data_IF_346685831062
#
_entry.id   IF_346685831062
#
_cell.length_a   1.000
_cell.length_b   1.000
_cell.length_c   1.000
_cell.angle_alpha   90.00
_cell.angle_beta   90.00
_cell.angle_gamma   90.00
#
_symmetry.space_group_name_H-M   'P 1'
#
loop_
_entity.id
_entity.type
_entity.pdbx_description
1 polymer ?
#
# COMPACT_ATOMS: atom_id res chain seq x y z
N UNK A 1 51.73 63.21 5.93
CA UNK A 1 50.05 63.31 5.21
C UNK A 1 49.77 61.92 4.75
N UNK A 2 48.75 61.20 5.68
CA UNK A 2 48.05 60.27 5.48
C UNK A 2 46.67 60.02 5.34
N UNK A 3 46.33 59.65 4.22
CA UNK A 3 45.11 59.42 3.17
C UNK A 3 44.05 58.13 4.03
N UNK A 4 43.50 58.47 4.83
CA UNK A 4 42.29 57.37 5.23
C UNK A 4 41.22 56.91 4.61
N UNK A 5 41.39 55.63 3.70
CA UNK A 5 40.46 55.07 3.07
C UNK A 5 39.73 54.43 3.85
N UNK A 6 38.35 54.87 3.83
CA UNK A 6 37.08 54.28 3.99
C UNK A 6 36.60 53.35 2.77
N UNK A 7 36.46 51.99 3.36
CA UNK A 7 35.67 51.11 2.64
C UNK A 7 34.31 50.83 3.06
N UNK A 8 33.17 51.27 2.55
CA UNK A 8 32.09 50.94 2.56
C UNK A 8 31.94 48.98 2.54
N UNK A 9 30.84 48.33 3.37
CA UNK A 9 30.31 47.16 3.22
C UNK A 9 29.70 46.96 2.19
N UNK A 10 29.80 46.19 1.29
CA UNK A 10 28.17 45.77 0.33
C UNK A 10 27.64 44.85 1.11
N UNK A 11 26.69 44.93 1.38
CA UNK A 11 25.88 44.05 1.94
C UNK A 11 25.26 43.26 0.70
N UNK A 12 25.53 41.61 0.16
CA UNK A 12 25.70 41.14 -0.50
C UNK A 12 23.96 40.91 0.28
N UNK A 13 22.63 41.01 -0.42
CA UNK A 13 21.43 40.27 -0.21
C UNK A 13 21.38 39.24 -1.09
N UNK A 14 21.94 37.65 -0.65
CA UNK A 14 21.75 36.80 -1.08
C UNK A 14 20.16 36.42 -0.73
N UNK A 15 19.32 36.55 -2.01
CA UNK A 15 17.74 36.18 -2.59
C UNK A 15 18.17 34.75 -2.57
N UNK A 16 17.75 33.87 -1.09
CA UNK A 16 17.72 32.52 -1.62
C UNK A 16 16.46 32.56 -2.21
N UNK A 17 16.20 32.14 -3.14
CA UNK A 17 15.17 31.42 -4.17
C UNK A 17 15.18 30.43 -3.42
N UNK A 18 14.09 29.76 -2.64
CA UNK A 18 13.69 28.85 -1.71
C UNK A 18 13.55 28.14 -2.68
N UNK A 19 14.01 26.97 -3.27
CA UNK A 19 12.98 25.64 -4.12
C UNK A 19 11.93 25.55 -3.13
N UNK A 20 10.47 25.95 -3.32
CA UNK A 20 9.18 25.41 -2.67
C UNK A 20 8.86 24.43 -2.47
N UNK A 21 9.39 23.80 -1.47
CA UNK A 21 8.53 22.32 -1.19
C UNK A 21 7.15 22.42 -0.28
N UNK A 22 6.63 21.82 -0.62
CA UNK A 22 4.73 21.84 -0.39
C UNK A 22 4.66 22.01 0.93
N UNK A 23 4.20 22.53 1.60
CA UNK A 23 3.84 22.42 3.18
C UNK A 23 2.99 20.56 3.00
N UNK A 24 3.56 19.74 3.96
CA UNK A 24 2.69 18.57 4.53
C UNK A 24 0.95 18.56 4.11
N UNK A 25 0.58 19.71 4.85
CA UNK A 25 -0.91 20.17 4.63
C UNK A 25 -1.52 20.36 3.56
N UNK A 26 -0.56 20.22 2.44
CA UNK A 26 -1.48 20.40 0.96
C UNK A 26 -1.67 19.34 0.40
N UNK A 27 -1.16 17.80 1.25
CA UNK A 27 -1.62 16.57 0.72
C UNK A 27 -2.84 15.66 1.65
N UNK A 28 -3.51 16.56 2.81
CA UNK A 28 -3.99 16.28 4.06
C UNK A 28 -5.39 16.75 3.99
N UNK A 29 -6.72 15.44 3.42
CA UNK A 29 -7.65 16.36 3.79
C UNK A 29 -8.49 15.06 4.63
N UNK A 30 -9.90 15.18 4.99
CA UNK A 30 -10.58 13.98 6.10
C UNK A 30 -10.49 12.58 5.17
N UNK A 31 -10.93 11.53 5.45
CA UNK A 31 -11.11 10.74 5.06
C UNK A 31 -12.18 10.39 3.76
N UNK A 32 -11.89 9.84 2.81
CA UNK A 32 -12.83 9.41 1.71
C UNK A 32 -12.45 11.12 0.77
N UNK A 33 -11.86 12.21 1.40
CA UNK A 33 -12.30 13.50 0.34
C UNK A 33 -10.70 13.06 -0.66
N UNK A 34 -10.84 14.21 -1.60
CA UNK A 34 -9.76 14.24 -2.69
C UNK A 34 -8.77 14.98 -2.05
N UNK A 35 -7.45 14.78 -2.59
CA UNK A 35 -6.22 15.49 -2.70
C UNK A 35 -6.99 16.91 -2.42
N UNK A 36 -6.14 17.81 -1.67
CA UNK A 36 -6.32 19.35 -2.43
C UNK A 36 -5.21 20.04 -3.87
N UNK A 37 -6.41 20.92 -4.02
CA UNK A 37 -5.59 21.36 -5.62
C UNK A 37 -5.70 20.70 -6.75
N UNK A 38 -6.76 19.56 -6.57
CA UNK A 38 -7.55 19.25 -7.90
C UNK A 38 -8.20 19.88 -9.05
N UNK A 39 -8.37 20.25 -10.07
CA UNK A 39 -8.80 20.62 -10.69
C UNK A 39 -10.28 20.36 -10.96
N UNK A 40 -11.22 20.77 -11.06
CA UNK A 40 -13.01 21.32 -11.55
C UNK A 40 -12.77 19.81 -11.82
N UNK A 41 -12.59 19.12 -13.10
CA UNK A 41 -12.07 18.03 -14.19
C UNK A 41 -11.60 16.81 -13.38
N UNK A 42 -10.67 16.68 -12.39
CA UNK A 42 -10.40 15.74 -11.77
C UNK A 42 -11.35 15.57 -10.47
N UNK A 43 -11.68 16.51 -10.05
CA UNK A 43 -13.18 16.34 -8.59
C UNK A 43 -14.35 15.57 -9.34
N UNK A 44 -14.55 16.10 -11.15
CA UNK A 44 -15.51 15.13 -11.44
C UNK A 44 -15.26 14.16 -11.56
N UNK A 45 -13.85 13.71 -11.81
CA UNK A 45 -13.44 12.02 -12.57
C UNK A 45 -13.56 11.31 -11.18
N UNK A 46 -13.01 12.37 -10.24
CA UNK A 46 -12.99 11.54 -8.74
C UNK A 46 -13.94 11.23 -8.20
N UNK A 47 -15.59 11.85 -8.43
CA UNK A 47 -16.93 11.48 -8.04
C UNK A 47 -17.39 10.75 -8.79
N UNK A 48 -17.19 10.05 -10.11
CA UNK A 48 -17.29 9.07 -11.10
C UNK A 48 -17.07 8.07 -10.67
N UNK A 49 -15.35 8.46 -10.68
CA UNK A 49 -15.06 6.95 -10.10
C UNK A 49 -15.16 6.84 -8.51
N UNK A 50 -15.64 6.92 -7.49
CA UNK A 50 -15.94 6.75 -6.41
C UNK A 50 -17.42 6.24 -6.49
N UNK A 51 -18.77 6.51 -7.14
CA UNK A 51 -19.25 6.24 -7.44
C UNK A 51 -19.41 4.57 -8.04
N UNK A 52 -18.71 4.40 -8.99
CA UNK A 52 -17.92 3.35 -9.81
C UNK A 52 -16.97 2.35 -8.64
N UNK A 53 -16.52 2.54 -7.55
CA UNK A 53 -16.02 1.88 -6.84
C UNK A 53 -16.95 1.56 -5.75
N UNK A 54 -17.83 2.15 -5.68
CA UNK A 54 -18.59 1.99 -4.75
C UNK A 54 -20.13 0.60 -5.24
N UNK A 55 -20.00 0.76 -6.83
CA UNK A 55 -21.18 0.16 -7.33
C UNK A 55 -20.93 -1.25 -7.22
N UNK A 56 -21.91 -1.99 -6.52
CA UNK A 56 -22.24 -3.66 -6.68
C UNK A 56 -22.27 -3.97 -8.20
N UNK A 57 -21.51 -4.84 -8.48
CA UNK A 57 -22.14 -5.79 -9.25
C UNK A 57 -22.85 -6.96 -9.78
N UNK A 58 -23.35 -7.45 -10.53
CA UNK A 58 -24.01 -8.54 -10.35
C UNK A 58 -23.65 -9.21 -11.78
N UNK A 59 -24.18 -10.91 -11.43
CA UNK A 59 -23.56 -11.62 -13.00
C UNK A 59 -24.39 -10.93 -14.06
N UNK A 60 -25.31 -10.25 -13.97
CA UNK A 60 -25.88 -9.62 -15.59
C UNK A 60 -25.15 -8.58 -15.58
N UNK A 61 -24.15 -8.44 -15.27
CA UNK A 61 -23.28 -7.13 -15.53
C UNK A 61 -22.07 -7.24 -15.72
N UNK A 62 -21.94 -8.50 -15.37
CA UNK A 62 -20.69 -9.60 -15.52
C UNK A 62 -19.48 -10.27 -13.86
N UNK A 63 -20.14 -9.95 -12.84
CA UNK A 63 -19.37 -9.95 -11.90
C UNK A 63 -19.36 -11.55 -11.85
N UNK A 64 -18.45 -11.85 -11.82
CA UNK A 64 -17.91 -13.58 -11.64
C UNK A 64 -17.14 -13.99 -13.34
N UNK A 65 -17.52 -15.13 -13.17
CA UNK A 65 -17.72 -16.30 -12.56
C UNK A 65 -17.46 -16.90 -11.14
N UNK A 66 -16.10 -16.51 -10.85
CA UNK A 66 -15.24 -16.36 -9.52
C UNK A 66 -15.40 -15.48 -8.90
N UNK A 67 -15.47 -14.99 -7.63
CA UNK A 67 -14.96 -13.82 -7.19
C UNK A 67 -15.20 -13.93 -5.47
N UNK A 68 -15.12 -13.01 -4.93
CA UNK A 68 -14.58 -12.55 -3.53
C UNK A 68 -15.89 -11.77 -2.72
N UNK A 69 -15.80 -10.30 -3.79
CA UNK A 69 -16.61 -9.37 -3.33
C UNK A 69 -17.31 -8.82 -4.67
N UNK A 70 -18.32 -8.12 -4.17
CA UNK A 70 -19.51 -7.64 -5.43
C UNK A 70 -19.16 -6.16 -5.58
N UNK A 71 -17.93 -5.28 -5.08
CA UNK A 71 -17.62 -4.13 -5.50
C UNK A 71 -16.36 -4.02 -4.30
N UNK A 72 -15.61 -3.23 -4.78
CA UNK A 72 -14.42 -2.45 -4.19
C UNK A 72 -14.31 -1.82 -3.31
N UNK A 73 -15.65 -1.17 -2.82
CA UNK A 73 -15.88 -0.78 -1.61
C UNK A 73 -16.39 -1.67 -0.63
N UNK A 74 -16.89 -3.36 -0.84
CA UNK A 74 -17.08 -3.93 -0.03
C UNK A 74 -15.89 -4.50 0.83
N UNK A 75 -14.80 -4.31 0.27
CA UNK A 75 -13.45 -4.62 1.37
C UNK A 75 -12.56 -3.85 1.61
N UNK A 76 -12.99 -2.03 1.15
CA UNK A 76 -12.17 -1.01 1.47
C UNK A 76 -13.22 0.01 2.09
N UNK A 77 -13.99 0.07 3.19
CA UNK A 77 -14.98 0.85 3.49
C UNK A 77 -14.66 1.42 4.79
N UNK A 78 -13.85 1.06 5.93
CA UNK A 78 -13.47 1.85 7.25
C UNK A 78 -12.50 2.45 7.08
N UNK A 79 -12.88 3.77 7.82
CA UNK A 79 -13.91 4.00 7.94
C UNK A 79 -15.32 4.75 6.90
N UNK A 80 -14.76 4.99 5.67
CA UNK A 80 -15.25 5.59 4.81
C UNK A 80 -14.62 4.65 3.48
N UNK A 81 -15.65 4.76 2.25
CA UNK A 81 -14.93 4.00 1.18
C UNK A 81 -13.35 4.50 0.86
N UNK A 82 -12.46 3.67 0.15
CA UNK A 82 -11.06 3.88 0.20
C UNK A 82 -10.06 3.25 1.49
N UNK A 83 -10.91 2.93 2.46
CA UNK A 83 -10.49 2.94 3.92
C UNK A 83 -9.98 1.47 3.64
N UNK A 84 -9.86 0.97 4.69
CA UNK A 84 -9.04 -0.73 5.16
C UNK A 84 -10.49 -1.25 5.07
N UNK A 85 -10.24 -2.59 5.13
CA UNK A 85 -11.50 -3.59 5.65
C UNK A 85 -11.06 -5.25 6.38
N UNK A 86 -12.17 -5.14 7.12
CA UNK A 86 -12.20 -6.41 7.64
C UNK A 86 -12.57 -7.70 7.04
N UNK A 87 -12.66 -8.02 6.25
CA UNK A 87 -12.63 -9.10 5.33
C UNK A 87 -11.99 -9.62 4.56
N UNK A 88 -11.07 -10.55 5.08
CA UNK A 88 -10.22 -11.32 4.78
C UNK A 88 -10.18 -11.66 3.25
N UNK A 89 -9.12 -11.71 2.19
CA UNK A 89 -8.96 -12.47 1.15
C UNK A 89 -7.97 -13.55 1.68
N UNK A 90 -7.88 -14.92 1.39
CA UNK A 90 -7.02 -16.11 1.12
C UNK A 90 -5.96 -16.10 -0.33
N UNK A 91 -4.74 -15.73 0.33
CA UNK A 91 -3.86 -16.13 -0.58
C UNK A 91 -2.96 -17.60 -0.45
N UNK A 92 -2.18 -17.62 -1.51
CA UNK A 92 -1.93 -19.58 -1.33
C UNK A 92 -0.38 -18.79 -2.18
N UNK A 93 0.51 -20.32 -2.47
CA UNK A 93 2.03 -20.09 -2.70
C UNK A 93 2.55 -20.94 -2.51
N UNK A 94 3.31 -21.99 -3.35
CA UNK A 94 4.45 -23.08 -3.41
C UNK A 94 5.70 -22.06 -3.24
N UNK A 95 6.21 -22.28 -2.45
CA UNK A 95 8.20 -21.94 -2.48
C UNK A 95 9.05 -23.09 -1.79
N UNK A 96 9.90 -22.54 -3.07
CA UNK A 96 10.85 -23.80 -3.15
C UNK A 96 12.15 -22.92 -3.10
N UNK A 97 13.35 -23.20 -2.58
CA UNK A 97 14.49 -22.61 -2.49
C UNK A 97 15.40 -22.30 -3.66
N UNK A 98 15.48 -23.87 -4.64
CA UNK A 98 16.20 -23.95 -5.79
C UNK A 98 15.18 -23.92 -7.14
N UNK A 99 13.53 -23.04 -6.92
CA UNK A 99 12.90 -22.68 -8.24
C UNK A 99 12.09 -21.54 -7.51
N UNK A 100 12.41 -21.29 -6.41
CA UNK A 100 11.81 -19.43 -6.14
C UNK A 100 10.41 -19.97 -6.03
N UNK A 101 9.31 -18.55 -5.94
CA UNK A 101 7.99 -19.06 -5.96
C UNK A 101 7.08 -19.05 -7.20
N UNK A 102 6.33 -19.86 -6.45
CA UNK A 102 5.07 -20.08 -7.92
C UNK A 102 3.85 -20.19 -7.02
N UNK A 103 3.38 -18.99 -8.08
CA UNK A 103 1.73 -18.46 -8.05
C UNK A 103 0.77 -19.43 -8.15
N UNK A 104 0.87 -20.91 -8.63
CA UNK A 104 -0.40 -21.90 -8.54
C UNK A 104 -0.93 -21.59 -10.02
N UNK A 105 -0.42 -21.07 -10.78
CA UNK A 105 -0.82 -20.66 -11.97
C UNK A 105 -2.24 -21.91 -12.74
N UNK A 106 -1.71 -22.72 -12.73
CA UNK A 106 -2.39 -24.12 -13.21
C UNK A 106 -3.29 -24.51 -12.22
N UNK A 107 -3.06 -24.15 -10.97
CA UNK A 107 -4.39 -24.40 -10.47
C UNK A 107 -4.84 -23.21 -9.45
N UNK A 108 -5.67 -22.31 -10.60
CA UNK A 108 -5.81 -21.16 -10.17
C UNK A 108 -5.82 -19.60 -10.04
N UNK A 109 -4.49 -19.72 -9.65
CA UNK A 109 -3.54 -18.65 -9.00
C UNK A 109 -3.31 -18.73 -7.27
N UNK A 110 -2.91 -17.46 -7.43
CA UNK A 110 -2.34 -17.31 -5.57
C UNK A 110 -3.54 -16.50 -5.03
N UNK A 111 -4.95 -16.03 -5.75
CA UNK A 111 -5.47 -15.76 -5.08
C UNK A 111 -7.37 -16.47 -4.89
N UNK A 112 -7.34 -16.80 -3.94
CA UNK A 112 -8.51 -18.28 -4.14
C UNK A 112 -10.19 -17.17 -4.08
N UNK A 113 -10.66 -17.31 -4.92
CA UNK A 113 -12.07 -17.05 -5.31
C UNK A 113 -13.19 -18.00 -4.23
N UNK A 114 -13.69 -17.04 -3.14
CA UNK A 114 -14.76 -17.95 -2.14
C UNK A 114 -16.40 -18.00 -2.53
N UNK A 115 -16.41 -17.31 -3.85
CA UNK A 115 -17.71 -17.36 -4.28
C UNK A 115 -17.77 -18.06 -5.50
N UNK A 116 -18.71 -18.46 -6.03
CA UNK A 116 -19.37 -18.65 -7.63
C UNK A 116 -20.63 -18.00 -7.86
N UNK A 117 -20.98 -17.66 -8.93
CA UNK A 117 -22.13 -16.96 -9.72
C UNK A 117 -23.29 -18.70 -9.60
N UNK A 118 -24.53 -18.01 -9.47
CA UNK A 118 -25.64 -19.21 -8.95
C UNK A 118 -25.42 -20.47 -9.96
N UNK A 119 -25.33 -19.71 -11.45
CA UNK A 119 -25.27 -20.41 -12.56
C UNK A 119 -24.37 -21.74 -12.37
N UNK A 120 -23.53 -21.53 -12.34
CA UNK A 120 -22.06 -22.31 -12.18
C UNK A 120 -22.37 -23.50 -10.73
N UNK A 121 -22.81 -22.34 -9.72
CA UNK A 121 -23.25 -23.40 -8.21
C UNK A 121 -24.03 -24.51 -8.68
N UNK A 122 -25.30 -24.08 -9.94
CA UNK A 122 -26.37 -25.00 -10.37
C UNK A 122 -25.45 -26.70 -11.12
N UNK A 123 -24.60 -25.61 -12.03
CA UNK A 123 -23.96 -26.82 -12.95
C UNK A 123 -22.89 -27.78 -11.70
N UNK A 124 -22.94 -27.85 -10.64
CA UNK A 124 -21.95 -28.25 -9.61
C UNK A 124 -20.57 -27.69 -9.18
N UNK A 125 -20.45 -26.46 -9.75
CA UNK A 125 -18.75 -25.43 -9.85
C UNK A 125 -19.25 -24.95 -8.33
N UNK A 126 -17.64 -25.65 -7.51
CA UNK A 126 -18.00 -24.93 -6.22
C UNK A 126 -16.62 -23.72 -6.00
N UNK A 127 -17.02 -23.05 -4.98
CA UNK A 127 -16.25 -21.70 -4.87
C UNK A 127 -14.47 -22.91 -4.79
N UNK A 128 -13.52 -22.38 -4.96
CA UNK A 128 -12.34 -22.24 -5.01
C UNK A 128 -11.80 -23.17 -3.72
N UNK A 129 -10.64 -24.00 -3.78
CA UNK A 129 -9.91 -24.70 -2.58
C UNK A 129 -8.67 -24.35 -2.36
N UNK A 130 -8.24 -24.31 -1.66
CA UNK A 130 -6.69 -24.47 -1.45
C UNK A 130 -5.97 -25.42 -2.05
N UNK A 131 -5.52 -25.27 -3.41
CA UNK A 131 -4.47 -26.73 -3.95
C UNK A 131 -3.96 -27.28 -2.87
N UNK A 132 -3.20 -28.66 -3.07
CA UNK A 132 -2.49 -29.82 -2.74
C UNK A 132 -1.28 -29.54 -2.66
N UNK A 133 -1.12 -28.60 -3.68
CA UNK A 133 0.24 -27.66 -4.22
C UNK A 133 1.13 -27.10 -3.21
N UNK A 134 -0.05 -25.90 -2.72
CA UNK A 134 0.58 -25.33 -1.92
C UNK A 134 0.84 -25.43 -0.80
N UNK A 135 2.37 -24.82 -0.19
CA UNK A 135 2.83 -24.73 0.55
C UNK A 135 2.78 -24.02 2.23
N UNK A 136 2.31 -22.51 1.58
CA UNK A 136 1.82 -21.50 2.01
C UNK A 136 0.50 -21.22 1.85
N UNK A 137 -0.55 -20.67 3.19
CA UNK A 137 -1.27 -20.31 2.74
C UNK A 137 -1.49 -19.32 4.14
N UNK A 138 -2.67 -17.69 3.85
CA UNK A 138 -2.65 -16.43 4.68
C UNK A 138 -3.97 -15.74 4.38
N UNK A 139 -4.42 -15.57 5.07
CA UNK A 139 -5.40 -14.46 4.86
C UNK A 139 -4.81 -13.26 5.08
N UNK A 140 -4.91 -12.63 3.73
CA UNK A 140 -4.78 -10.71 3.95
C UNK A 140 -5.81 -10.06 4.34
N UNK A 141 -5.49 -8.66 4.55
CA UNK A 141 -6.58 -7.80 5.23
C UNK A 141 -6.03 -6.61 4.10
N UNK A 142 -7.59 -5.94 3.57
CA UNK A 142 -7.42 -4.76 2.54
C UNK A 142 -6.43 -4.17 3.36
N UNK A 143 -5.76 -3.40 2.79
CA UNK A 143 -5.00 -2.11 3.22
C UNK A 143 -5.81 -0.96 2.75
N UNK A 144 -5.61 0.06 3.46
CA UNK A 144 -6.18 1.58 3.00
C UNK A 144 -5.55 2.19 1.71
N UNK A 145 -6.20 2.80 1.12
CA UNK A 145 -5.96 3.34 -0.11
C UNK A 145 -5.94 5.03 -0.12
N UNK A 146 -6.10 5.41 1.12
CA UNK A 146 -5.44 6.95 1.09
C UNK A 146 -3.94 7.28 1.12
N UNK A 147 -3.54 8.13 0.17
CA UNK A 147 -2.85 8.56 -0.68
C UNK A 147 -1.70 7.97 -1.29
N UNK A 148 -2.44 7.01 -2.08
CA UNK A 148 -1.48 5.80 -2.85
C UNK A 148 -1.56 6.65 -4.08
N UNK A 149 -2.17 7.54 -4.55
CA UNK A 149 -1.60 8.35 -5.74
C UNK A 149 -0.61 8.88 -5.53
N UNK A 150 0.02 9.70 -4.60
CA UNK A 150 0.94 10.06 -3.94
C UNK A 150 2.19 9.05 -3.96
N UNK A 151 2.00 8.01 -3.73
CA UNK A 151 2.97 6.83 -3.60
C UNK A 151 3.81 6.50 -5.48
N UNK A 152 2.50 6.38 -6.29
CA UNK A 152 2.31 6.18 -7.20
C UNK A 152 3.55 7.41 -8.01
N UNK A 153 3.22 8.81 -7.84
CA UNK A 153 4.00 10.03 -8.01
C UNK A 153 5.50 10.02 -7.84
N UNK A 154 6.21 8.89 -6.90
CA UNK A 154 7.35 9.23 -6.82
C UNK A 154 8.36 8.86 -7.60
N UNK A 155 9.09 9.60 -7.96
CA UNK A 155 10.80 8.88 -8.94
C UNK A 155 11.05 7.40 -8.63
N UNK A 156 11.15 6.55 -9.61
CA UNK A 156 11.57 5.71 -8.66
C UNK A 156 13.22 5.36 -8.57
N UNK A 157 13.98 6.42 -9.07
CA UNK A 157 15.04 6.59 -8.23
C UNK A 157 15.18 6.97 -6.83
N UNK A 158 14.24 7.71 -6.72
CA UNK A 158 14.27 8.00 -5.12
C UNK A 158 13.72 6.68 -3.92
N UNK A 159 12.95 5.76 -4.65
CA UNK A 159 12.95 4.27 -3.83
C UNK A 159 14.14 3.67 -4.09
N UNK A 160 14.60 3.44 -5.10
CA UNK A 160 16.14 2.87 -5.19
C UNK A 160 17.27 3.51 -4.59
N UNK A 161 17.28 5.24 -4.24
CA UNK A 161 17.88 5.32 -3.51
C UNK A 161 17.82 5.09 -1.76
N UNK A 162 16.73 4.03 -1.48
CA UNK A 162 16.40 3.87 0.18
C UNK A 162 17.31 2.29 -0.10
N UNK A 163 17.41 1.90 -0.96
CA UNK A 163 17.74 0.33 -1.02
C UNK A 163 19.44 0.37 -0.50
N UNK A 164 19.81 -0.86 0.22
CA UNK A 164 21.05 -1.59 0.21
C UNK A 164 20.91 -2.64 0.22
N UNK A 165 20.85 -3.77 -0.45
CA UNK A 165 20.46 -5.22 -1.12
C UNK A 165 21.70 -5.90 -0.15
N UNK A 166 22.62 -5.48 -0.10
CA UNK A 166 24.21 -6.09 0.33
C UNK A 166 24.80 -5.31 1.88
N UNK A 167 23.85 -4.58 2.86
CA UNK A 167 23.84 -4.11 4.43
C UNK A 167 25.62 -3.44 3.94
N UNK A 168 25.64 -2.41 3.00
CA UNK A 168 26.67 -1.97 3.05
C UNK A 168 27.83 -1.37 3.86
N UNK A 169 26.75 -0.41 4.96
CA UNK A 169 26.81 0.34 5.84
C UNK A 169 26.64 -0.45 7.34
N UNK A 170 26.40 -2.14 7.37
CA UNK A 170 26.24 -2.85 8.38
C UNK A 170 25.58 -2.71 9.74
N UNK A 171 24.29 -2.38 9.60
CA UNK A 171 23.12 -1.99 10.27
C UNK A 171 22.67 -2.72 10.21
N UNK A 172 22.65 -3.86 9.69
CA UNK A 172 21.85 -5.30 9.61
C UNK A 172 20.21 -5.38 8.56
N UNK A 173 20.14 -3.83 7.77
CA UNK A 173 18.97 -4.22 7.02
C UNK A 173 19.80 -3.90 5.95
N UNK A 174 18.80 -4.91 5.09
CA UNK A 174 19.14 -5.17 3.71
C UNK A 174 18.01 -4.74 2.93
N UNK A 175 17.21 -3.72 2.96
CA UNK A 175 16.41 -3.12 1.90
C UNK A 175 16.63 -3.01 0.72
N UNK A 176 15.40 -3.79 -0.04
CA UNK A 176 15.50 -4.06 -1.33
C UNK A 176 14.28 -4.07 -2.45
N UNK A 177 14.57 -3.53 -3.52
CA UNK A 177 13.50 -3.05 -4.17
C UNK A 177 12.58 -4.78 -4.78
N UNK A 178 10.95 -4.39 -4.50
CA UNK A 178 10.32 -5.60 -5.04
C UNK A 178 10.04 -5.32 -6.62
N UNK A 179 9.70 -6.89 -7.51
CA UNK A 179 9.92 -6.39 -8.62
C UNK A 179 8.51 -6.17 -9.11
N UNK A 180 8.40 -5.24 -9.67
CA UNK A 180 6.78 -5.27 -10.79
C UNK A 180 7.43 -5.30 -11.56
N UNK A 181 6.15 -5.12 -12.69
CA UNK A 181 6.18 -4.96 -13.96
C UNK A 181 7.29 -4.46 -15.23
N UNK A 182 7.22 -4.73 -15.69
CA UNK A 182 8.29 -4.36 -17.04
C UNK A 182 9.86 -4.39 -16.18
N UNK A 183 10.22 -4.75 -15.04
CA UNK A 183 11.19 -4.25 -14.56
C UNK A 183 11.55 -3.14 -13.55
N UNK A 184 10.53 -1.99 -13.32
CA UNK A 184 10.03 -1.45 -12.51
C UNK A 184 10.05 -1.62 -10.98
N UNK A 185 10.85 -0.86 -10.43
CA UNK A 185 10.67 -1.08 -8.84
C UNK A 185 9.06 -1.40 -8.46
N UNK A 186 8.71 -2.43 -7.28
CA UNK A 186 7.80 -2.57 -6.77
C UNK A 186 7.41 -1.79 -6.29
N UNK A 187 6.05 -1.06 -5.99
CA UNK A 187 5.91 -0.08 -4.70
C UNK A 187 4.23 -0.50 -4.47
N UNK A 188 3.31 -1.50 -4.94
CA UNK A 188 2.44 -1.56 -4.70
C UNK A 188 2.43 -3.86 -4.28
N UNK A 189 1.01 -3.44 -3.65
CA UNK A 189 1.27 -5.20 -2.87
C UNK A 189 2.02 -5.03 -1.70
N UNK A 190 1.45 -6.51 -0.80
CA UNK A 190 1.97 -6.50 0.17
C UNK A 190 3.87 -7.10 -0.02
N UNK A 191 3.94 -7.84 -1.35
CA UNK A 191 5.04 -8.38 -1.50
C UNK A 191 5.55 -7.13 -2.69
N UNK A 192 5.61 -5.97 -3.05
CA UNK A 192 6.11 -5.07 -3.69
C UNK A 192 5.84 -5.58 -5.19
N UNK A 193 4.89 -6.09 -5.74
CA UNK A 193 5.22 -6.97 -6.93
C UNK A 193 4.09 -6.02 -8.13
N UNK A 194 3.55 -5.03 -7.71
CA UNK A 194 3.13 -3.93 -8.64
C UNK A 194 3.79 -2.60 -8.62
N UNK A 195 3.92 -2.36 -9.83
CA UNK A 195 4.71 -0.73 -10.39
C UNK A 195 3.89 0.19 -10.27
N UNK A 196 2.87 0.30 -10.79
CA UNK A 196 2.23 1.06 -11.34
C UNK A 196 0.99 0.67 -10.35
N UNK A 197 0.12 1.97 -10.23
CA UNK A 197 -1.34 1.75 -9.67
C UNK A 197 -2.29 1.24 -11.04
N UNK A 198 -2.45 0.94 -11.85
CA UNK A 198 -3.18 0.59 -13.15
C UNK A 198 -3.01 -0.73 -13.06
N UNK A 199 -1.69 -1.10 -13.03
CA UNK A 199 -1.75 -2.90 -12.86
C UNK A 199 -2.21 -3.45 -11.56
N UNK A 200 -2.08 -2.40 -10.87
CA UNK A 200 -2.65 -3.00 -9.54
C UNK A 200 -4.15 -3.24 -9.22
N UNK A 201 -5.23 -2.00 -10.24
CA UNK A 201 -5.98 -1.87 -10.03
C UNK A 201 -7.18 -3.02 -10.49
N UNK A 202 -6.59 -3.09 -11.98
CA UNK A 202 -6.89 -4.48 -13.10
C UNK A 202 -6.52 -5.90 -12.06
N UNK A 203 -5.61 -5.84 -11.59
CA UNK A 203 -5.68 -7.13 -10.65
C UNK A 203 -6.26 -7.28 -9.38
N UNK A 204 -6.83 -6.59 -8.86
CA UNK A 204 -7.47 -6.74 -7.83
C UNK A 204 -9.31 -6.81 -8.44
N UNK A 205 -9.54 -5.89 -9.50
CA UNK A 205 -10.52 -6.20 -10.62
C UNK A 205 -10.71 -7.53 -11.03
N UNK A 206 -10.18 -8.34 -11.47
CA UNK A 206 -9.70 -10.04 -12.07
C UNK A 206 -9.93 -10.35 -10.81
N UNK A 207 -9.24 -10.40 -9.97
CA UNK A 207 -8.60 -11.49 -8.81
C UNK A 207 -10.03 -11.44 -7.67
N UNK A 208 -10.59 -10.24 -7.60
CA UNK A 208 -11.41 -9.72 -6.14
C UNK A 208 -12.89 -10.30 -7.07
N UNK A 209 -13.39 -9.54 -7.94
CA UNK A 209 -14.23 -9.80 -8.48
C UNK A 209 -14.79 -10.39 -9.78
N UNK A 210 -13.57 -11.12 -10.46
CA UNK A 210 -14.20 -11.63 -11.59
C UNK A 210 -14.10 -10.77 -13.02
N UNK A 211 -13.94 -9.57 -12.67
CA UNK A 211 -14.84 -8.79 -13.79
C UNK A 211 -13.30 -8.75 -14.94
N UNK A 212 -13.43 -9.00 -16.59
CA UNK A 212 -12.21 -8.93 -17.19
C UNK A 212 -12.36 -7.54 -17.83
N UNK A 213 -10.64 -7.41 -18.44
CA UNK A 213 -10.21 -6.04 -18.62
C UNK A 213 -9.75 -5.95 -19.87
N UNK A 214 -9.28 -4.81 -20.97
CA UNK A 214 -8.98 -5.10 -21.94
C UNK A 214 -7.39 -5.65 -22.02
N UNK A 215 -6.74 -5.33 -21.11
CA UNK A 215 -5.49 -6.06 -20.69
C UNK A 215 -5.54 -7.26 -20.41
N UNK A 216 -6.64 -8.04 -19.64
CA UNK A 216 -7.01 -9.08 -19.42
C UNK A 216 -8.56 -9.39 -19.83
N UNK A 217 -8.53 -10.09 -20.96
CA UNK A 217 -9.30 -10.42 -21.40
C UNK A 217 -10.59 -11.73 -21.55
N UNK A 218 -9.53 -12.94 -20.07
CA UNK A 218 -10.14 -14.47 -20.19
C UNK A 218 -10.08 -14.16 -18.63
N UNK A 219 -11.56 -15.25 -18.41
CA UNK A 219 -11.94 -15.34 -17.48
C UNK A 219 -11.00 -16.13 -16.12
N UNK A 220 -10.74 -16.20 -15.01
CA UNK A 220 -10.11 -17.01 -14.24
C UNK A 220 -10.98 -18.11 -13.95
N UNK A 221 -10.21 -19.64 -13.83
CA UNK A 221 -10.84 -20.67 -13.90
C UNK A 221 -10.52 -21.38 -12.54
N UNK A 222 -11.87 -21.95 -12.41
CA UNK A 222 -11.68 -22.25 -10.49
C UNK A 222 -10.64 -23.32 -11.09
N UNK A 223 -9.78 -23.24 -9.81
CA UNK A 223 -8.64 -24.42 -9.71
C UNK A 223 -8.08 -24.73 -10.47
N UNK A 224 -7.92 -23.79 -11.72
CA UNK A 224 -7.55 -24.56 -12.92
C UNK A 224 -8.65 -25.16 -14.00
N UNK A 225 -9.56 -25.35 -13.51
CA UNK A 225 -10.15 -26.28 -14.36
C UNK A 225 -11.30 -24.89 -15.33
N UNK A 226 -11.40 -25.41 -16.40
CA UNK A 226 -11.78 -24.61 -17.35
C UNK A 226 -13.61 -24.04 -17.12
N UNK A 227 -13.96 -23.67 -17.53
CA UNK A 227 -15.85 -23.14 -17.67
C UNK A 227 -15.93 -23.64 -18.46
N UNK A 228 -17.40 -23.87 -17.78
CA UNK A 228 -18.50 -24.55 -18.89
C UNK A 228 -19.17 -23.35 -19.59
N UNK A 229 -19.13 -23.89 -21.07
CA UNK A 229 -19.85 -22.91 -22.32
C UNK A 229 -21.07 -22.12 -21.76
N UNK A 230 -20.97 -20.67 -21.68
CA UNK A 230 -21.91 -20.06 -21.01
C UNK A 230 -22.42 -19.71 -19.43
N UNK A 231 -20.91 -19.75 -18.80
CA UNK A 231 -20.82 -19.59 -17.71
C UNK A 231 -21.01 -18.29 -17.46
N UNK A 232 -19.90 -17.22 -17.93
CA UNK A 232 -20.45 -15.66 -18.25
C UNK A 232 -21.34 -15.45 -19.58
N UNK A 233 -22.27 -14.82 -18.86
CA UNK A 233 -23.19 -14.06 -20.12
C UNK A 233 -23.19 -12.80 -21.02
N UNK A 234 -22.08 -12.66 -20.10
CA UNK A 234 -21.90 -10.64 -20.68
C UNK A 234 -20.69 -11.06 -21.69
N UNK A 235 -20.37 -10.10 -22.90
CA UNK A 235 -18.93 -10.19 -23.53
C UNK A 235 -18.02 -9.57 -23.06
N UNK A 236 -17.05 -10.12 -22.76
CA UNK A 236 -15.49 -9.42 -22.59
C UNK A 236 -15.15 -8.05 -23.42
N UNK A 237 -14.12 -7.33 -22.91
CA UNK A 237 -13.89 -7.25 -21.12
C UNK A 237 -15.44 -6.30 -20.90
N UNK A 238 -15.80 -6.81 -19.70
CA UNK A 238 -16.82 -6.05 -18.63
C UNK A 238 -16.28 -4.34 -18.12
N UNK A 239 -15.15 -4.54 -18.08
CA UNK A 239 -14.36 -3.51 -17.61
C UNK A 239 -13.68 -2.42 -18.18
N UNK A 240 -14.63 -1.30 -19.27
CA UNK A 240 -13.76 -0.40 -20.37
C UNK A 240 -12.81 0.23 -19.61
N UNK A 241 -11.95 0.76 -20.86
CA UNK A 241 -10.85 1.60 -20.80
C UNK A 241 -11.34 2.91 -19.61
N UNK A 242 -12.62 3.45 -19.92
CA UNK A 242 -13.24 4.48 -19.70
C UNK A 242 -12.62 4.20 -17.78
N UNK A 243 -13.60 3.02 -17.46
CA UNK A 243 -13.87 2.42 -16.18
C UNK A 243 -13.12 2.37 -15.27
N UNK A 244 -11.61 1.63 -16.06
CA UNK A 244 -10.41 2.04 -15.35
C UNK A 244 -9.79 3.30 -15.21
N UNK A 245 -10.04 4.25 -15.85
CA UNK A 245 -9.71 5.57 -15.53
C UNK A 245 -10.29 6.52 -14.75
N UNK A 246 -11.30 6.28 -14.75
CA UNK A 246 -12.47 6.83 -13.46
C UNK A 246 -12.22 6.10 -11.99
N UNK A 247 -11.69 4.61 -12.06
CA UNK A 247 -11.08 3.87 -10.99
C UNK A 247 -9.81 4.63 -10.45
N UNK A 248 -9.06 4.92 -11.48
CA UNK A 248 -7.44 5.54 -11.36
C UNK A 248 -7.91 6.79 -10.65
N UNK A 249 -8.41 7.87 -11.37
CA UNK A 249 -8.90 9.18 -10.94
C UNK A 249 -9.35 9.07 -9.49
N UNK A 250 -10.33 8.21 -8.65
CA UNK A 250 -10.67 8.14 -7.23
C UNK A 250 -9.82 7.33 -6.67
N UNK A 251 -8.78 6.62 -6.81
CA UNK A 251 -7.88 5.69 -6.26
C UNK A 251 -7.09 6.72 -5.89
N UNK A 252 -6.50 7.54 -7.27
CA UNK A 252 -5.13 7.97 -7.50
C UNK A 252 -5.43 9.69 -6.51
N UNK A 253 -6.14 10.05 -6.46
CA UNK A 253 -6.40 11.11 -5.93
C UNK A 253 -7.42 11.05 -4.66
N UNK A 254 -7.44 10.02 -4.55
CA UNK A 254 -7.43 9.90 -2.71
C UNK A 254 -6.67 10.57 -1.75
N UNK A 255 -7.27 11.48 -1.15
CA UNK A 255 -6.05 12.60 -0.36
C UNK A 255 -5.50 11.44 0.89
N UNK A 256 -5.00 11.54 1.89
CA UNK A 256 -3.88 11.32 2.95
C UNK A 256 -4.85 11.58 4.08
N UNK A 257 -5.63 11.35 5.45
CA UNK A 257 -5.90 11.57 6.48
C UNK A 257 -5.03 12.72 7.21
N UNK A 258 -5.32 13.30 7.54
CA UNK A 258 -4.37 14.05 8.63
C UNK A 258 -4.07 13.62 9.62
N UNK A 259 -2.96 13.82 10.24
CA UNK A 259 -2.46 12.93 11.83
C UNK A 259 -3.84 13.72 12.51
N UNK A 260 -4.02 12.72 13.79
CA UNK A 260 -4.99 13.06 14.85
C UNK A 260 -4.36 13.78 15.73
N UNK A 261 -4.85 14.58 16.10
CA UNK A 261 -4.55 16.19 17.20
C UNK A 261 -4.59 15.55 18.15
N UNK A 262 -3.91 15.46 19.14
CA UNK A 262 -3.72 15.52 20.35
C UNK A 262 -4.17 16.89 21.41
N UNK A 263 -5.42 17.07 22.09
CA UNK A 263 -5.42 18.30 22.83
C UNK A 263 -4.90 18.34 24.08
N UNK A 264 -4.00 17.71 24.79
CA UNK A 264 -4.00 18.07 25.86
C UNK A 264 -2.19 18.00 25.75
N UNK A 265 -1.43 19.49 25.94
CA UNK A 265 -0.10 19.82 25.41
C UNK A 265 0.77 18.73 26.47
N UNK A 266 0.26 17.97 27.46
CA UNK A 266 1.50 16.76 27.75
C UNK A 266 1.79 15.60 26.91
N UNK A 267 0.86 15.39 26.14
CA UNK A 267 0.18 14.14 25.08
C UNK A 267 1.16 14.98 23.79
N UNK A 268 1.07 15.84 23.43
CA UNK A 268 1.49 16.43 22.57
C UNK A 268 3.48 16.60 22.70
N UNK A 269 3.88 16.87 23.86
CA UNK A 269 5.16 16.68 24.02
C UNK A 269 5.70 14.89 23.83
N UNK A 270 4.74 14.44 24.51
CA UNK A 270 5.28 12.98 24.68
C UNK A 270 4.73 12.38 23.29
N UNK A 271 4.18 12.73 22.45
CA UNK A 271 4.34 12.33 21.09
C UNK A 271 5.66 12.64 20.19
N UNK A 272 5.79 14.27 20.42
CA UNK A 272 7.27 14.53 19.67
C UNK A 272 8.49 14.37 20.60
N UNK A 273 8.29 13.20 21.50
CA UNK A 273 9.35 12.76 22.44
C UNK A 273 9.23 11.22 21.73
N UNK A 274 8.15 10.89 21.58
CA UNK A 274 7.70 9.82 20.74
C UNK A 274 8.51 9.12 19.73
N UNK A 275 8.25 10.40 18.62
CA UNK A 275 8.34 10.32 16.81
C UNK A 275 10.23 10.69 17.06
N UNK A 276 10.73 11.17 18.05
CA UNK A 276 12.50 10.99 17.84
C UNK A 276 13.08 9.58 18.52
N UNK A 277 12.11 9.07 19.46
CA UNK A 277 12.31 8.00 19.74
C UNK A 277 12.86 6.60 18.97
N UNK A 278 11.22 7.03 17.98
CA UNK A 278 11.15 6.20 16.94
C UNK A 278 12.24 6.22 16.37
N UNK A 279 12.47 7.29 15.51
CA UNK A 279 14.01 7.23 14.66
C UNK A 279 15.34 6.48 15.19
N UNK A 280 15.72 7.01 16.90
CA UNK A 280 16.72 6.67 17.65
C UNK A 280 16.54 5.43 17.93
N UNK A 281 15.62 4.53 17.89
CA UNK A 281 15.92 3.07 17.86
C UNK A 281 15.49 2.59 16.63
N UNK A 282 15.41 3.26 15.56
CA UNK A 282 16.11 2.69 14.51
C UNK A 282 14.94 2.04 13.67
N UNK A 283 13.37 2.84 13.96
CA UNK A 283 12.15 2.64 13.19
C UNK A 283 11.90 3.05 11.70
N UNK A 284 12.83 4.24 11.81
CA UNK A 284 13.06 4.67 10.45
C UNK A 284 13.92 4.39 10.15
N UNK A 285 14.47 3.39 9.74
CA UNK A 285 15.42 3.20 8.62
C UNK A 285 14.82 2.15 7.47
N UNK A 286 13.16 1.46 8.23
CA UNK A 286 12.53 1.15 7.04
C UNK A 286 11.40 1.92 6.92
N UNK A 287 10.66 2.51 8.08
CA UNK A 287 9.84 3.43 8.61
C UNK A 287 10.33 4.63 7.90
N UNK A 288 10.69 5.09 6.35
CA UNK A 288 11.45 6.69 5.98
C UNK A 288 10.40 7.28 6.16
N UNK A 289 10.50 8.45 7.03
CA UNK A 289 9.07 9.40 7.49
C UNK A 289 9.01 10.52 5.69
N UNK A 290 8.85 10.08 5.11
CA UNK A 290 8.38 11.30 4.02
C UNK A 290 9.33 10.77 2.45
N UNK A 291 8.64 11.15 1.77
CA UNK A 291 9.11 11.45 0.00
C UNK A 291 8.84 12.30 -0.26
N UNK A 292 9.02 13.17 -1.71
CA UNK A 292 8.27 14.22 -2.24
C UNK A 292 7.84 13.10 -3.87
N UNK A 293 7.14 13.82 -4.33
CA UNK A 293 6.37 13.11 -5.32
C UNK A 293 7.71 14.15 -6.54
N UNK A 294 7.46 13.78 -7.83
CA UNK A 294 8.05 14.39 -9.08
C UNK A 294 7.49 14.88 -9.56
N UNK A 295 7.66 15.31 -10.84
CA UNK A 295 7.56 16.45 -11.84
C UNK A 295 5.81 15.36 -12.27
N UNK A 296 4.50 15.98 -12.24
CA UNK A 296 3.36 15.44 -12.43
C UNK A 296 2.27 16.68 -12.87
N UNK A 297 1.70 16.06 -13.96
CA UNK A 297 0.33 16.90 -14.73
C UNK A 297 -0.68 17.60 -14.06
N UNK A 298 -1.03 17.35 -12.70
CA UNK A 298 -1.55 17.01 -11.80
C UNK A 298 -1.68 18.01 -10.83
N UNK A 299 -1.22 19.39 -10.57
CA UNK A 299 -1.28 20.06 -9.51
C UNK A 299 -1.14 19.56 -8.02
N UNK A 300 -2.29 18.88 -8.18
CA UNK A 300 -2.52 17.84 -6.91
C UNK A 300 -1.69 16.87 -6.17
N UNK A 301 -0.62 16.45 -7.22
CA UNK A 301 0.40 15.26 -7.32
C UNK A 301 2.10 15.76 -7.50
N UNK A 302 1.92 17.10 -8.02
CA UNK A 302 3.69 17.74 -8.61
C UNK A 302 3.83 17.91 -7.24
N UNK A 303 5.15 17.63 -7.36
CA UNK A 303 6.18 17.61 -6.36
C UNK A 303 5.85 18.04 -5.23
N UNK A 304 4.40 16.71 -3.99
CA UNK A 304 4.35 17.70 -3.23
C UNK A 304 5.20 16.58 -2.31
N UNK A 305 6.03 17.18 -1.30
CA UNK A 305 6.15 16.53 0.21
C UNK A 305 5.58 15.83 0.57
N UNK A 306 5.24 14.66 1.35
CA UNK A 306 4.28 13.73 2.45
C UNK A 306 5.13 12.87 3.19
N UNK A 307 4.26 12.76 4.50
CA UNK A 307 4.32 11.61 5.25
C UNK A 307 4.01 10.21 4.62
N UNK A 308 4.43 8.89 5.09
CA UNK A 308 4.56 8.31 4.02
C UNK A 308 5.07 7.02 5.22
N UNK A 309 6.30 7.08 6.25
CA UNK A 309 6.46 5.97 7.11
C UNK A 309 7.11 5.08 6.64
N UNK A 310 7.74 4.90 5.07
CA UNK A 310 7.85 3.50 4.86
C UNK A 310 9.05 3.47 3.66
N UNK A 311 9.72 2.71 3.67
CA UNK A 311 10.89 3.45 2.29
C UNK A 311 10.39 2.54 0.82
N UNK A 312 9.27 1.78 1.03
CA UNK A 312 8.48 1.16 0.03
C UNK A 312 9.56 -0.38 -0.12
N UNK A 313 10.48 -0.56 0.21
CA UNK A 313 11.30 -1.74 -0.07
C UNK A 313 10.55 -2.91 0.54
N UNK A 314 11.40 -4.16 0.34
CA UNK A 314 11.05 -5.60 0.78
C UNK A 314 12.58 -5.71 1.57
N UNK A 315 11.85 -6.37 2.76
CA UNK A 315 12.83 -6.47 4.11
C UNK A 315 12.33 -7.93 4.80
N UNK A 316 13.39 -8.73 4.74
CA UNK A 316 13.38 -9.84 5.74
C UNK A 316 12.90 -9.69 7.11
N UNK A 317 11.41 -10.13 7.50
CA UNK A 317 10.94 -10.02 8.60
C UNK A 317 10.66 -11.42 9.49
N UNK A 318 11.84 -12.19 8.90
CA UNK A 318 12.22 -13.21 10.24
C UNK A 318 11.01 -14.83 9.90
N UNK A 319 11.23 -15.77 10.44
CA UNK A 319 10.40 -16.72 10.08
C UNK A 319 9.10 -16.78 10.75
N UNK A 320 8.79 -16.61 11.64
CA UNK A 320 7.84 -15.68 12.18
C UNK A 320 6.44 -15.03 11.64
N UNK A 321 6.51 -14.32 10.63
CA UNK A 321 6.13 -13.49 9.62
C UNK A 321 6.53 -14.06 8.64
N UNK A 322 6.81 -15.19 8.26
CA UNK A 322 6.83 -15.50 6.73
C UNK A 322 5.76 -16.45 6.67
N UNK A 323 5.06 -16.45 5.68
CA UNK A 323 4.02 -17.00 4.87
C UNK A 323 4.47 -17.61 2.96
N UNK A 324 2.85 -16.45 3.07
CA UNK A 324 3.30 -16.47 1.00
C UNK A 324 4.20 -16.01 0.52
N UNK A 325 5.23 -16.21 -0.81
CA UNK A 325 5.93 -16.00 -1.42
C UNK A 325 5.18 -15.03 -2.79
N UNK A 326 6.28 -13.89 -3.30
CA UNK A 326 5.71 -13.63 -4.70
C UNK A 326 6.88 -13.99 -5.85
N UNK A 327 6.70 -13.25 -7.02
CA UNK A 327 7.79 -13.24 -8.27
C UNK A 327 9.07 -12.19 -7.40
N UNK A 328 10.35 -13.11 -6.81
CA UNK A 328 11.11 -11.88 -6.75
C UNK A 328 11.22 -11.57 -5.13
N UNK A 329 10.02 -12.05 -4.61
CA UNK A 329 9.72 -12.04 -3.28
C UNK A 329 9.64 -13.47 -1.72
N UNK A 330 11.09 -13.82 -1.22
CA UNK A 330 10.45 -15.20 -0.37
C UNK A 330 9.46 -14.84 0.48
N UNK A 331 8.95 -15.75 1.32
CA UNK A 331 7.86 -15.96 2.35
C UNK A 331 8.15 -14.85 3.33
N UNK A 332 9.36 -14.72 3.85
CA UNK A 332 9.69 -13.70 4.89
C UNK A 332 9.85 -12.54 4.61
N UNK A 333 9.80 -12.10 3.58
CA UNK A 333 9.95 -10.49 3.17
C UNK A 333 8.57 -9.77 2.78
N UNK A 334 8.44 -8.74 3.01
CA UNK A 334 7.20 -7.79 3.10
C UNK A 334 7.59 -6.64 2.69
N UNK A 335 7.17 -6.22 2.14
CA UNK A 335 7.21 -4.28 1.89
C UNK A 335 6.99 -4.03 3.21
N UNK A 336 7.32 -2.67 3.76
CA UNK A 336 7.23 -1.84 4.80
C UNK A 336 6.21 -0.99 4.67
N UNK A 337 5.12 -1.59 5.23
CA UNK A 337 3.48 -1.28 5.51
C UNK A 337 3.94 0.62 5.20
N UNK A 338 2.95 1.49 5.06
CA UNK A 338 3.21 2.84 5.07
C UNK A 338 1.91 3.18 6.43
N UNK A 339 2.67 3.80 7.57
CA UNK A 339 1.83 4.20 8.76
C UNK A 339 0.76 5.71 8.54
N UNK A 340 0.71 5.71 7.34
CA UNK A 340 -0.99 6.31 7.32
C UNK A 340 -2.14 6.05 7.71
N UNK A 341 -2.89 7.07 8.39
CA UNK A 341 -4.53 6.44 8.77
C UNK A 341 -4.02 5.65 9.73
N UNK A 342 -2.78 4.92 11.46
CA UNK A 342 -3.11 4.42 11.61
C UNK A 342 -3.83 4.04 12.85
N UNK A 343 -4.14 5.40 13.40
CA UNK A 343 -5.18 5.53 14.51
C UNK A 343 -6.29 5.03 13.98
N UNK A 344 -6.83 4.81 12.64
CA UNK A 344 -8.35 4.64 12.10
C UNK A 344 -8.35 2.98 11.97
N UNK A 345 -7.39 2.54 12.43
CA UNK A 345 -7.29 0.49 12.63
C UNK A 345 -6.94 0.29 13.66
N UNK A 346 -7.83 -1.22 14.05
CA UNK A 346 -8.03 -1.83 15.14
C UNK A 346 -7.01 -3.06 14.89
N UNK A 347 -6.72 -3.78 13.71
CA UNK A 347 -5.90 -4.99 13.40
C UNK A 347 -4.56 -4.47 12.45
N UNK A 348 -3.71 -5.14 12.78
CA UNK A 348 -2.34 -4.82 12.29
C UNK A 348 -1.35 -6.08 11.86
N UNK A 349 -0.05 -5.52 10.90
CA UNK A 349 -0.13 -6.46 10.20
C UNK A 349 -0.46 -7.18 8.79
N UNK A 350 0.28 -7.82 8.04
CA UNK A 350 -0.62 -8.44 6.73
C UNK A 350 -1.82 -9.15 7.00
N UNK A 351 -2.32 -9.65 7.88
CA UNK A 351 -3.07 -10.62 8.11
C UNK A 351 -3.50 -9.73 9.14
N UNK A 352 -3.40 -9.20 9.93
CA UNK A 352 -4.46 -8.19 11.20
C UNK A 352 -4.30 -9.30 12.34
N UNK A 353 -3.12 -10.24 12.43
CA UNK A 353 -2.75 -11.06 13.86
C UNK A 353 -2.49 -9.92 14.99
N UNK A 354 -1.89 -9.26 15.11
CA UNK A 354 -1.84 -8.08 15.96
C UNK A 354 -2.80 -7.34 16.26
N UNK A 355 -3.38 -7.36 17.74
CA UNK A 355 -4.54 -6.19 18.03
C UNK A 355 -4.06 -4.86 18.67
N UNK A 356 -3.28 -4.78 18.47
CA UNK A 356 -2.80 -3.14 19.12
C UNK A 356 -1.11 -3.07 18.42
N UNK A 357 -1.13 -1.52 18.40
CA UNK A 357 0.36 -1.03 17.46
C UNK A 357 1.53 -1.69 18.22
N UNK A 358 1.44 -1.63 19.38
CA UNK A 358 2.65 -2.68 20.72
C UNK A 358 2.89 -3.90 20.15
N UNK A 359 1.87 -4.54 20.03
CA UNK A 359 1.61 -6.44 19.74
C UNK A 359 2.12 -6.60 18.16
N UNK A 360 2.04 -5.59 17.02
CA UNK A 360 2.59 -5.41 16.29
C UNK A 360 4.44 -5.16 15.85
N UNK A 361 4.68 -4.26 16.90
CA UNK A 361 6.02 -4.04 17.10
C UNK A 361 6.78 -4.95 17.72
N UNK A 362 6.47 -5.77 18.74
CA UNK A 362 7.14 -6.92 19.30
C UNK A 362 6.91 -8.24 18.34
N UNK A 363 6.28 -8.28 17.37
CA UNK A 363 5.93 -9.68 15.87
C UNK A 363 7.06 -9.38 15.27
N UNK A 364 7.32 -7.55 15.14
CA UNK A 364 8.81 -7.40 14.24
C UNK A 364 10.06 -8.37 14.37
N UNK A 365 10.58 -9.04 13.71
CA UNK A 365 11.86 -10.13 13.50
C UNK A 365 12.66 -9.77 12.22
N UNK A 366 13.69 -10.55 12.08
CA UNK A 366 14.04 -10.77 11.08
C UNK A 366 14.75 -9.42 11.17
N UNK A 367 15.60 -8.34 10.05
CA UNK A 367 15.72 -7.10 10.22
C UNK A 367 15.35 -6.15 11.03
N UNK A 368 14.54 -6.56 11.46
CA UNK A 368 13.91 -4.95 12.94
C UNK A 368 13.78 -5.80 13.88
N UNK A 369 14.70 -6.94 14.03
CA UNK A 369 14.79 -7.69 15.27
C UNK A 369 15.75 -6.36 16.06
N UNK A 370 16.08 -5.76 16.15
CA UNK A 370 17.42 -5.25 16.92
C UNK A 370 16.86 -3.50 17.52
N UNK A 371 15.88 -3.44 16.35
CA UNK A 371 14.76 -2.07 16.98
C UNK A 371 13.42 -2.29 17.42
N UNK A 372 13.14 -3.82 17.45
CA UNK A 372 12.27 -4.54 18.29
C UNK A 372 12.72 -4.36 20.09
N UNK A 373 13.74 -5.04 19.89
CA UNK A 373 14.51 -5.04 21.25
C UNK A 373 15.10 -3.67 22.01
N UNK A 374 15.40 -2.79 21.25
CA UNK A 374 15.85 -1.51 22.04
C UNK A 374 14.16 -0.75 22.47
N UNK A 375 13.14 -1.28 21.12
CA UNK A 375 12.15 -1.16 22.04
C UNK A 375 11.49 -1.16 23.60
N UNK A 376 11.74 -2.32 23.62
CA UNK A 376 11.16 -3.53 24.60
C UNK A 376 12.19 -2.95 25.93
N UNK A 377 13.60 -2.38 25.71
CA UNK A 377 14.66 -1.86 26.71
C UNK A 377 14.12 -0.26 27.24
N UNK A 378 13.32 0.19 26.98
CA UNK A 378 13.02 1.09 26.62
C UNK A 378 12.04 1.03 28.19
N UNK A 379 11.74 2.27 28.74
CA UNK A 379 11.09 2.63 30.14
C UNK A 379 9.48 2.42 29.57
N UNK A 380 8.94 1.95 30.56
CA UNK A 380 6.86 2.32 30.27
C UNK A 380 6.59 3.82 29.63
N UNK A 381 7.19 4.75 30.36
CA UNK A 381 6.87 5.85 29.35
C UNK A 381 7.24 6.33 28.16
N UNK A 382 8.80 5.72 28.27
CA UNK A 382 9.32 5.96 26.55
C UNK A 382 8.16 5.56 25.65
N UNK A 383 8.01 3.89 25.98
CA UNK A 383 7.35 2.90 25.25
C UNK A 383 6.17 3.57 24.86
N UNK A 384 5.53 4.62 26.03
CA UNK A 384 3.89 4.70 25.99
C UNK A 384 3.95 6.08 24.91
N UNK A 385 5.46 6.94 25.15
CA UNK A 385 5.19 8.10 24.34
C UNK A 385 5.58 7.62 22.76
N UNK A 386 6.48 6.57 22.16
CA UNK A 386 6.46 5.83 20.69
C UNK A 386 4.96 5.63 20.51
N UNK A 387 4.41 4.90 21.16
CA UNK A 387 2.53 4.66 21.25
C UNK A 387 1.64 5.68 21.02
N UNK A 388 1.81 6.25 21.40
CA UNK A 388 1.02 8.02 21.42
C UNK A 388 1.56 8.53 19.91
N UNK A 389 2.45 8.66 19.91
CA UNK A 389 3.23 9.18 18.84
C UNK A 389 2.69 8.48 17.26
N UNK A 390 2.28 6.91 17.01
CA UNK A 390 2.25 6.10 16.40
C UNK A 390 0.65 6.34 16.53
N UNK A 391 0.06 6.56 17.31
CA UNK A 391 -1.77 6.68 17.01
C UNK A 391 -1.51 8.18 16.81
N UNK A 392 -1.14 9.12 16.56
CA UNK A 392 -1.52 9.83 15.94
C UNK A 392 -1.49 10.23 14.14
N UNK A 393 -0.62 8.61 13.81
CA UNK A 393 -0.47 8.68 12.46
C UNK A 393 -1.97 8.29 11.85
#
# INVERSE_FOLDING_TARGET
MIRSSTRLPILLCSVLTGCGISDETEVEAPAGAPLPGVTTYESEQFVLGQALFNRAFTPEEGLGPLFNQVSCSSCHDLPTSGGHGAEPVTKVSDFDESSGCNLLKEDGGDLLQASVVPALRTAGILPERIPTSATAVTELRAPALYGIGLVEAIEDDDILAQADPDDQDGDGISGRPGLGGQGLPGRFGSKAQHATLSEFIENAIRGEMGLTTPDHPTEEMPNGLPLAEGSDPVPEPEIETSDLTLLRAYIGFLAQPPRRKLDNPEDQAASREGEGIFESIGCANCHTPRFITGNNQSAALNRKSFRIYSDLLLHDMGPELADICAPGASPSEWRTTRLVGLYLRSEFLHDGRARSIRDAILMHGGEAESARYRFQDLTPELQQSVLLFLRTL
#
